data_IF_768377211702
#
_entry.id   IF_768377211702
#
_cell.length_a   1.000
_cell.length_b   1.000
_cell.length_c   1.000
_cell.angle_alpha   90.00
_cell.angle_beta   90.00
_cell.angle_gamma   90.00
#
_symmetry.space_group_name_H-M   'P 1'
#
loop_
_entity.id
_entity.type
_entity.pdbx_description
1 polymer ?
#
# COMPACT_ATOMS: atom_id res chain seq x y z
N UNK A 1 0.55 -17.63 -1.86
CA UNK A 1 -0.18 -17.01 -3.39
C UNK A 1 -1.45 -16.73 -3.16
N UNK A 2 -1.16 -15.28 -3.37
CA UNK A 2 -2.11 -14.72 -3.67
C UNK A 2 -2.44 -13.46 -4.74
N UNK A 3 -3.75 -14.39 -5.40
CA UNK A 3 -3.90 -13.43 -7.06
C UNK A 3 -3.96 -12.01 -6.67
N UNK A 4 -5.89 -11.61 -6.13
CA UNK A 4 -5.74 -10.35 -5.62
C UNK A 4 -6.70 -10.20 -4.45
N UNK A 5 -6.34 -9.05 -3.74
CA UNK A 5 -6.80 -8.44 -2.65
C UNK A 5 -8.23 -7.06 -3.12
N UNK A 6 -9.28 -7.18 -2.53
CA UNK A 6 -10.16 -6.11 -2.19
C UNK A 6 -10.80 -5.98 -0.84
N UNK A 7 -11.13 -4.36 -0.99
CA UNK A 7 -12.15 -4.23 0.19
C UNK A 7 -12.51 -2.86 0.30
N UNK A 8 -13.53 -2.37 1.51
CA UNK A 8 -14.82 -0.77 1.02
C UNK A 8 -13.49 0.00 1.89
N UNK A 9 -13.96 0.90 1.25
CA UNK A 9 -13.04 2.75 1.78
C UNK A 9 -14.33 3.33 2.17
N UNK A 10 -14.08 4.43 2.73
CA UNK A 10 -15.58 5.13 3.62
C UNK A 10 -15.32 6.69 2.75
N UNK A 11 -14.17 6.77 2.12
CA UNK A 11 -14.42 7.94 1.24
C UNK A 11 -13.46 7.22 -0.61
N UNK A 12 -14.05 6.84 -1.12
CA UNK A 12 -13.15 6.64 -2.51
C UNK A 12 -12.39 7.34 -3.06
N UNK A 13 -12.59 8.42 -3.08
CA UNK A 13 -12.03 9.87 -3.96
C UNK A 13 -10.73 10.16 -3.19
N UNK A 14 -10.81 10.32 -1.35
CA UNK A 14 -9.56 10.18 -1.21
C UNK A 14 -9.11 9.02 -1.14
N UNK A 15 -9.35 7.80 -0.91
CA UNK A 15 -8.44 6.51 -0.70
C UNK A 15 -7.41 6.10 -1.83
N UNK A 16 -8.63 6.47 -3.13
CA UNK A 16 -8.13 6.31 -4.39
C UNK A 16 -6.58 7.45 -4.84
N UNK A 17 -6.76 8.59 -4.44
CA UNK A 17 -5.59 9.72 -4.45
C UNK A 17 -4.26 9.25 -3.62
N UNK A 18 -4.62 8.63 -2.07
CA UNK A 18 -3.98 8.47 -0.95
C UNK A 18 -2.86 7.13 -1.61
N UNK A 19 -3.89 5.94 -2.26
CA UNK A 19 -2.87 4.90 -2.63
C UNK A 19 -2.38 5.24 -4.40
N UNK A 20 -2.68 6.22 -5.17
CA UNK A 20 -1.60 6.44 -6.28
C UNK A 20 -0.26 7.33 -5.80
N UNK A 21 -0.45 8.05 -4.88
CA UNK A 21 0.61 8.84 -4.32
C UNK A 21 1.61 7.29 -3.38
N UNK A 22 0.96 6.39 -2.57
CA UNK A 22 1.54 6.14 -1.74
C UNK A 22 2.23 4.86 -2.40
N UNK A 23 1.38 4.39 -3.56
CA UNK A 23 2.21 2.94 -4.33
C UNK A 23 2.76 3.50 -5.59
N UNK A 24 3.09 4.91 -5.73
CA UNK A 24 3.66 4.89 -6.90
C UNK A 24 5.31 4.60 -7.17
N UNK A 25 5.90 4.56 -5.86
CA UNK A 25 7.35 4.54 -5.86
C UNK A 25 7.66 2.59 -5.85
N UNK A 26 6.32 2.35 -5.80
CA UNK A 26 6.64 0.65 -5.85
C UNK A 26 6.38 0.13 -7.44
N UNK A 27 6.38 0.98 -7.97
CA UNK A 27 5.99 0.96 -9.95
C UNK A 27 4.29 0.49 -9.61
N UNK A 28 3.60 0.62 -8.74
CA UNK A 28 2.07 0.37 -8.82
C UNK A 28 1.24 1.45 -9.03
N UNK A 29 0.42 1.34 -10.15
CA UNK A 29 -0.64 2.44 -10.79
C UNK A 29 -2.31 1.70 -11.01
N UNK A 30 -3.06 3.09 -11.06
CA UNK A 30 -4.19 2.50 -11.02
C UNK A 30 -4.14 1.67 -12.73
N UNK A 31 -4.57 0.69 -13.04
CA UNK A 31 -4.89 0.20 -14.06
C UNK A 31 -6.06 0.04 -14.63
N UNK A 32 -7.12 -0.32 -13.32
CA UNK A 32 -8.62 -0.13 -13.75
C UNK A 32 -9.43 0.69 -12.73
N UNK A 33 -10.86 1.74 -13.57
CA UNK A 33 -11.29 2.13 -12.58
C UNK A 33 -12.68 2.09 -12.77
N UNK A 34 -13.39 0.49 -12.57
CA UNK A 34 -14.53 0.24 -13.30
C UNK A 34 -15.99 1.19 -12.37
N UNK A 35 -16.72 1.24 -13.43
CA UNK A 35 -18.16 2.57 -13.14
C UNK A 35 -17.67 3.87 -11.98
N UNK A 36 -16.31 4.30 -12.00
CA UNK A 36 -15.69 5.28 -11.23
C UNK A 36 -15.93 5.15 -9.92
N UNK A 37 -16.64 3.75 -9.39
CA UNK A 37 -16.33 2.96 -7.90
C UNK A 37 -16.18 1.88 -7.06
N UNK A 38 -14.82 2.22 -8.25
CA UNK A 38 -13.70 0.34 -8.39
C UNK A 38 -12.35 1.20 -8.34
N UNK A 39 -11.57 0.80 -7.29
CA UNK A 39 -10.15 1.16 -8.22
C UNK A 39 -8.93 0.27 -8.29
N UNK A 40 -8.52 -0.41 -9.18
CA UNK A 40 -7.94 -1.83 -8.95
C UNK A 40 -6.39 -1.08 -9.58
N UNK A 41 -5.37 -1.20 -8.47
CA UNK A 41 -4.27 -0.94 -8.75
C UNK A 41 -3.70 -2.15 -8.91
N UNK A 42 -2.68 -1.57 -9.12
CA UNK A 42 -1.21 -2.65 -9.77
C UNK A 42 0.08 -2.37 -10.89
N UNK A 43 0.50 -3.57 -11.53
CA UNK A 43 1.51 -3.35 -12.14
C UNK A 43 1.90 -4.09 -13.58
N UNK A 44 2.61 -3.46 -14.56
CA UNK A 44 2.55 -4.33 -15.73
C UNK A 44 1.00 -5.18 -16.50
N UNK A 45 -0.15 -3.96 -16.38
CA UNK A 45 -1.62 -3.82 -16.76
C UNK A 45 -2.17 -5.17 -16.21
N UNK A 46 -2.16 -5.92 -15.04
CA UNK A 46 -2.56 -6.50 -14.41
C UNK A 46 -2.76 -5.88 -12.84
N UNK A 47 -4.10 -5.17 -12.23
CA UNK A 47 -4.46 -5.05 -11.09
C UNK A 47 -4.55 -6.05 -10.24
N UNK A 48 -3.89 -6.18 -8.71
CA UNK A 48 -4.30 -6.89 -7.80
C UNK A 48 -4.43 -6.59 -6.73
N UNK A 49 -4.90 -5.58 -6.54
CA UNK A 49 -5.13 -4.32 -5.33
C UNK A 49 -6.65 -3.49 -5.45
N UNK A 50 -7.82 -3.67 -4.73
CA UNK A 50 -9.04 -3.03 -5.53
C UNK A 50 -9.34 -2.44 -4.13
N UNK A 51 -9.46 -1.19 -4.00
CA UNK A 51 -10.29 -0.37 -3.45
C UNK A 51 -12.18 -0.27 -4.15
N UNK A 52 -13.67 -0.55 -2.87
CA UNK A 52 -14.21 -0.57 -3.28
C UNK A 52 -15.52 0.96 -2.34
N UNK A 53 -16.02 1.27 -3.54
CA UNK A 53 -16.95 1.95 -2.50
C UNK A 53 -18.08 1.57 -1.71
N UNK A 54 -18.00 0.77 -0.92
CA UNK A 54 -18.86 -0.09 -0.37
C UNK A 54 -18.79 0.56 1.70
N UNK A 55 -20.05 0.08 1.93
CA UNK A 55 -20.06 0.77 3.49
C UNK A 55 -20.63 -0.84 3.88
N UNK A 56 -20.20 -0.83 5.37
CA UNK A 56 -19.27 -0.15 6.04
C UNK A 56 -17.66 -0.66 5.56
N UNK A 57 -16.66 0.59 5.53
CA UNK A 57 -15.13 0.08 5.43
C UNK A 57 -14.76 -0.48 5.86
N UNK A 58 -14.02 -0.92 5.10
CA UNK A 58 -12.70 -1.93 6.13
C UNK A 58 -11.77 -1.06 6.53
N UNK A 59 -11.23 -1.44 7.67
CA UNK A 59 -10.72 -1.05 8.56
C UNK A 59 -9.43 -1.92 9.35
N UNK A 60 -8.42 -1.47 10.44
CA UNK A 60 -7.56 -2.97 10.86
C UNK A 60 -6.67 -4.04 9.99
N UNK A 61 -6.99 -3.75 9.17
CA UNK A 61 -6.42 -4.53 7.74
C UNK A 61 -4.99 -4.45 7.55
N UNK A 62 -3.92 -5.49 7.25
CA UNK A 62 -2.70 -5.35 7.25
C UNK A 62 -2.20 -5.80 5.99
N UNK A 63 -1.79 -5.46 4.51
CA UNK A 63 -1.26 -5.44 3.55
C UNK A 63 -0.23 -5.10 3.36
N UNK A 64 0.97 -5.95 2.90
CA UNK A 64 2.56 -5.81 2.55
C UNK A 64 2.56 -5.89 1.39
N UNK A 65 3.17 -5.05 0.84
CA UNK A 65 4.07 -4.98 -0.76
C UNK A 65 5.73 -5.12 -0.68
N UNK A 66 5.92 -6.99 -0.97
CA UNK A 66 7.20 -6.86 -1.73
C UNK A 66 7.67 -5.48 -2.66
N UNK A 67 8.81 -5.20 -2.68
CA UNK A 67 9.60 -4.71 -3.41
C UNK A 67 10.99 -5.18 -3.44
N UNK A 68 12.07 -4.34 -4.18
CA UNK A 68 13.39 -5.10 -4.45
C UNK A 68 14.54 -4.16 -4.04
N UNK A 69 14.28 -3.38 -3.44
CA UNK A 69 15.76 -2.14 -2.34
C UNK A 69 14.92 -2.02 -1.53
N UNK A 70 15.73 -1.12 -0.69
CA UNK A 70 15.55 -0.75 0.50
C UNK A 70 15.15 0.60 0.23
N UNK A 71 15.92 1.10 -0.45
CA UNK A 71 15.65 2.73 -1.13
C UNK A 71 14.00 2.88 -1.41
N UNK A 72 13.31 1.52 -2.44
CA UNK A 72 11.55 1.74 -2.51
C UNK A 72 11.30 1.11 -1.30
N UNK A 73 11.63 0.88 0.18
CA UNK A 73 10.97 1.14 1.41
C UNK A 73 10.94 2.63 1.63
N UNK A 74 11.63 3.31 1.48
CA UNK A 74 12.02 4.70 2.22
C UNK A 74 10.97 5.60 1.29
N UNK A 75 10.96 5.66 -0.06
CA UNK A 75 10.24 6.38 -1.35
C UNK A 75 8.92 6.19 -1.09
N UNK A 76 8.22 4.38 -0.48
CA UNK A 76 7.14 4.27 -0.34
C UNK A 76 6.62 5.03 0.92
N UNK A 77 7.21 5.01 1.98
CA UNK A 77 6.92 5.88 3.43
C UNK A 77 7.12 7.16 3.13
N UNK A 78 7.63 7.94 2.45
CA UNK A 78 7.98 9.17 2.28
C UNK A 78 6.66 9.67 1.73
N UNK A 79 6.19 9.23 0.21
CA UNK A 79 4.77 9.21 -0.38
C UNK A 79 3.80 9.40 0.28
N UNK A 80 3.70 7.77 1.20
CA UNK A 80 2.55 7.54 1.80
C UNK A 80 2.59 8.63 2.89
N UNK A 81 3.34 9.57 3.95
CA UNK A 81 3.03 10.48 4.65
C UNK A 81 3.23 11.67 3.60
N UNK A 82 3.55 12.02 2.74
CA UNK A 82 3.06 13.21 1.75
C UNK A 82 1.32 12.97 1.56
N UNK A 83 1.26 12.23 1.05
CA UNK A 83 -0.20 11.67 0.55
C UNK A 83 -0.96 11.76 1.67
N UNK A 84 -0.70 11.91 3.18
CA UNK A 84 -1.78 12.17 4.07
C UNK A 84 -1.38 10.65 5.11
N UNK A 85 -0.96 9.83 4.90
CA UNK A 85 -0.92 8.76 5.81
C UNK A 85 -0.56 8.99 7.02
N UNK A 86 -0.43 8.07 8.17
CA UNK A 86 -0.07 8.57 9.15
C UNK A 86 0.90 7.25 9.52
N UNK A 87 2.23 7.59 10.26
CA UNK A 87 2.93 7.42 10.56
C UNK A 87 3.07 6.17 11.25
N UNK A 88 3.06 4.87 11.09
CA UNK A 88 3.20 3.27 11.68
C UNK A 88 4.17 2.37 12.52
N UNK A 89 4.93 3.30 11.48
CA UNK A 89 6.79 2.87 11.45
C UNK A 89 7.65 3.27 10.91
N UNK A 90 8.55 4.00 10.74
CA UNK A 90 9.47 4.55 9.92
C UNK A 90 10.43 3.32 9.19
N UNK A 91 10.74 3.36 8.73
CA UNK A 91 11.50 2.39 7.37
C UNK A 91 12.63 2.28 8.45
N UNK A 92 13.12 0.94 8.54
CA UNK A 92 14.10 -0.08 9.23
C UNK A 92 14.14 -1.31 9.16
N UNK A 93 15.19 -1.75 9.65
CA UNK A 93 15.58 -3.48 10.09
C UNK A 93 14.41 -3.96 10.93
N UNK A 94 14.00 -4.62 10.47
CA UNK A 94 13.17 -5.58 11.37
C UNK A 94 13.48 -7.15 11.33
N UNK A 95 14.33 -7.49 12.50
CA UNK A 95 15.08 -8.44 13.27
C UNK A 95 14.29 -9.26 13.73
N UNK A 96 13.13 -8.79 14.39
CA UNK A 96 12.17 -9.69 14.80
C UNK A 96 11.56 -10.75 14.11
N UNK A 97 11.85 -10.63 12.57
CA UNK A 97 11.34 -11.47 11.60
C UNK A 97 11.85 -11.93 11.04
N UNK A 98 13.25 -11.35 10.03
CA UNK A 98 14.52 -12.41 10.12
C UNK A 98 15.40 -11.30 9.70
N UNK A 99 16.84 -11.68 9.68
CA UNK A 99 17.82 -10.76 9.57
C UNK A 99 17.72 -9.73 8.13
N UNK A 100 17.41 -9.94 7.25
CA UNK A 100 17.34 -9.35 5.74
C UNK A 100 15.85 -8.26 5.64
N UNK A 101 15.08 -8.63 6.42
CA UNK A 101 13.66 -7.85 6.69
C UNK A 101 14.03 -6.08 7.02
N UNK A 102 13.59 -5.48 6.06
CA UNK A 102 13.58 -4.08 5.29
C UNK A 102 12.03 -3.76 5.41
N UNK A 103 11.25 -2.63 6.10
CA UNK A 103 10.04 -2.39 5.89
C UNK A 103 9.45 -1.22 6.70
N UNK A 104 8.61 -0.41 6.47
CA UNK A 104 8.18 0.68 6.57
C UNK A 104 6.10 0.66 6.55
N UNK A 105 6.06 1.36 7.30
CA UNK A 105 4.01 1.27 7.78
C UNK A 105 3.65 2.39 7.56
N UNK A 106 2.26 2.15 6.60
CA UNK A 106 1.80 3.89 7.02
C UNK A 106 0.40 3.05 6.95
N UNK A 107 -0.46 4.09 8.17
CA UNK A 107 -1.58 3.96 7.95
C UNK A 107 -2.38 4.47 6.81
N UNK A 108 -3.20 4.07 6.24
CA UNK A 108 -3.94 4.49 5.42
C UNK A 108 -5.52 5.46 5.57
N UNK A 109 -5.92 5.87 4.89
CA UNK A 109 -7.35 7.12 5.20
C UNK A 109 -8.10 6.61 6.10
N UNK A 110 -8.44 5.14 6.24
CA UNK A 110 -9.34 4.36 7.06
C UNK A 110 -8.86 3.85 7.99
N UNK A 111 -7.35 3.49 8.75
CA UNK A 111 -6.93 2.84 9.32
C UNK A 111 -6.49 1.44 9.40
N UNK A 112 -6.26 1.32 7.96
CA UNK A 112 -5.38 -0.07 7.93
C UNK A 112 -3.91 0.24 7.79
N UNK A 113 -3.18 -0.71 8.04
CA UNK A 113 -1.79 -1.02 8.06
C UNK A 113 -1.23 -1.04 6.74
N UNK A 114 -0.55 -0.27 6.43
CA UNK A 114 0.52 -0.79 4.78
C UNK A 114 1.20 -0.48 4.84
N UNK A 115 2.21 -1.54 3.88
CA UNK A 115 3.86 -1.74 4.30
C UNK A 115 4.16 -2.20 3.28
N UNK A 116 5.37 -1.31 2.96
CA UNK A 116 6.56 -1.87 2.01
C UNK A 116 7.39 -2.57 2.56
N UNK A 117 7.71 -3.84 1.76
CA UNK A 117 9.25 -5.12 2.94
C UNK A 117 9.83 -5.37 1.65
N UNK A 118 11.10 -5.38 1.83
CA UNK A 118 12.24 -5.81 1.20
C UNK A 118 12.88 -6.88 2.05
N UNK A 119 13.21 -7.92 1.29
CA UNK A 119 13.47 -8.81 1.44
C UNK A 119 15.04 -9.23 1.67
N UNK A 120 15.77 -8.54 0.55
CA UNK A 120 17.01 -8.87 0.11
C UNK A 120 17.93 -7.71 1.17
N UNK A 121 19.29 -8.97 0.73
CA UNK A 121 20.56 -8.25 1.53
C UNK A 121 20.30 -6.70 1.11
N UNK A 122 20.87 -6.16 2.09
CA UNK A 122 21.96 -4.64 1.72
C UNK A 122 22.83 -4.39 0.90
#
# INVERSE_FOLDING_TARGET
MLDHVGFGVSDYARSKAFYSEALAPLDIELIKEPFGRAAGFGRAGKPFFWLEDTRPPVTQVHVAFACESREVVDAFHEAGLAAGGIDNGAPGPRPIYHEHYYGAYVLDPDGNNIEAVCHRPA
#
